data_IF_984188337035
#
_entry.id   IF_984188337035
#
_cell.length_a   1.000
_cell.length_b   1.000
_cell.length_c   1.000
_cell.angle_alpha   90.00
_cell.angle_beta   90.00
_cell.angle_gamma   90.00
#
_symmetry.space_group_name_H-M   'P 1'
#
loop_
_entity.id
_entity.type
_entity.pdbx_description
1 polymer ?
#
# COMPACT_ATOMS: atom_id res chain seq x y z
N UNK A 1 22.67 11.24 -13.39
CA UNK A 1 22.79 10.60 -14.86
C UNK A 1 22.73 8.58 -14.09
N UNK A 2 21.51 8.47 -14.64
CA UNK A 2 21.03 7.03 -14.77
C UNK A 2 21.96 5.74 -15.21
N UNK A 3 23.04 6.13 -15.68
CA UNK A 3 23.41 4.61 -16.08
C UNK A 3 23.62 4.09 -15.58
N UNK A 4 23.81 2.40 -15.57
CA UNK A 4 24.23 1.58 -15.08
C UNK A 4 25.55 1.09 -15.57
N UNK A 5 26.45 0.98 -14.89
CA UNK A 5 27.79 0.92 -14.78
C UNK A 5 28.10 -0.87 -14.62
N UNK A 6 28.27 -1.16 -16.23
CA UNK A 6 28.21 -2.77 -16.27
C UNK A 6 29.97 -3.35 -15.19
N UNK A 7 30.55 -2.51 -15.08
CA UNK A 7 31.55 -2.65 -14.63
C UNK A 7 31.34 -2.83 -13.00
N UNK A 8 30.48 -2.30 -12.33
CA UNK A 8 29.67 -2.43 -10.85
C UNK A 8 29.18 -4.10 -10.61
N UNK A 9 29.52 -4.14 -9.54
CA UNK A 9 29.86 -5.43 -8.90
C UNK A 9 28.05 -5.27 -8.44
N UNK A 10 27.53 -4.57 -7.83
CA UNK A 10 26.41 -4.07 -7.31
C UNK A 10 25.71 -3.00 -7.95
N UNK A 11 24.04 -2.99 -8.32
CA UNK A 11 23.38 -2.36 -9.25
C UNK A 11 22.38 -2.25 -7.88
N UNK A 12 21.70 -0.98 -7.90
CA UNK A 12 20.48 -0.67 -7.13
C UNK A 12 19.84 0.26 -7.80
N UNK A 13 18.49 -0.13 -8.37
CA UNK A 13 17.33 0.34 -9.31
C UNK A 13 15.55 -0.14 -8.84
N UNK A 14 15.26 0.49 -8.71
CA UNK A 14 13.49 0.29 -8.81
C UNK A 14 13.16 -0.56 -9.79
N UNK A 15 11.81 -1.20 -10.40
CA UNK A 15 11.44 -2.18 -10.90
C UNK A 15 11.33 -0.85 -11.83
N UNK A 16 10.47 -0.08 -11.98
CA UNK A 16 10.32 1.20 -13.09
C UNK A 16 11.28 1.74 -13.64
N UNK A 17 12.19 1.79 -12.61
CA UNK A 17 13.97 2.04 -13.56
C UNK A 17 14.10 0.91 -14.65
N UNK A 18 13.74 -0.24 -14.15
CA UNK A 18 14.47 -1.38 -14.86
C UNK A 18 13.58 -1.74 -15.87
N UNK A 19 11.95 -1.37 -16.11
CA UNK A 19 11.11 -1.33 -16.98
C UNK A 19 10.73 -0.35 -18.36
N UNK A 20 11.35 0.49 -17.98
CA UNK A 20 12.17 1.64 -18.72
C UNK A 20 13.25 1.26 -19.43
N UNK A 21 14.06 0.66 -19.03
CA UNK A 21 15.68 0.26 -19.90
C UNK A 21 15.61 -0.99 -20.46
N UNK A 22 14.40 -1.68 -20.11
CA UNK A 22 14.10 -3.19 -20.69
C UNK A 22 13.08 -3.49 -21.79
N UNK A 23 11.88 -3.50 -21.42
CA UNK A 23 10.52 -3.79 -22.06
C UNK A 23 10.09 -2.81 -22.04
N UNK A 24 10.24 -1.19 -22.29
CA UNK A 24 9.80 -0.17 -22.77
C UNK A 24 10.44 0.79 -23.52
N UNK A 25 12.13 0.15 -23.67
CA UNK A 25 12.95 0.77 -24.26
C UNK A 25 13.21 0.49 -25.44
N UNK A 26 13.75 1.11 -27.31
CA UNK A 26 12.95 0.99 -28.57
C UNK A 26 14.83 0.07 -28.44
N UNK A 27 15.48 0.19 -27.48
CA UNK A 27 16.60 -0.29 -27.83
C UNK A 27 17.33 -0.64 -26.19
N UNK A 28 16.70 -1.66 -25.82
CA UNK A 28 17.28 -1.98 -24.30
C UNK A 28 18.93 -1.56 -24.17
N UNK A 29 19.30 -0.94 -23.22
CA UNK A 29 20.93 -0.75 -22.66
C UNK A 29 21.12 -2.00 -21.69
N UNK A 30 20.17 -2.50 -21.25
CA UNK A 30 20.00 -3.65 -20.33
C UNK A 30 20.02 -5.20 -20.86
N UNK A 31 20.73 -6.06 -21.23
CA UNK A 31 20.66 -7.27 -21.82
C UNK A 31 20.23 -8.52 -20.77
N UNK A 32 19.49 -9.37 -20.86
CA UNK A 32 19.00 -10.69 -20.13
C UNK A 32 20.17 -11.34 -18.94
N UNK A 33 20.89 -11.29 -20.05
CA UNK A 33 22.38 -11.68 -19.07
C UNK A 33 22.94 -10.79 -18.32
N UNK A 34 22.60 -9.31 -18.24
CA UNK A 34 23.44 -8.52 -17.19
C UNK A 34 23.91 -8.29 -15.80
N UNK A 35 23.39 -9.71 -15.07
CA UNK A 35 23.49 -9.64 -13.59
C UNK A 35 22.71 -11.24 -13.52
N UNK A 36 23.94 -12.02 -12.68
CA UNK A 36 23.62 -13.03 -12.46
C UNK A 36 22.47 -13.65 -11.34
N UNK A 37 22.49 -12.73 -10.22
CA UNK A 37 21.47 -12.53 -9.00
C UNK A 37 20.61 -11.86 -9.05
N UNK A 38 19.66 -11.66 -8.49
CA UNK A 38 18.46 -10.11 -8.37
C UNK A 38 18.15 -10.62 -7.21
N UNK A 39 17.93 -9.74 -5.87
CA UNK A 39 17.76 -9.70 -4.77
C UNK A 39 16.69 -8.60 -4.97
N UNK A 40 15.31 -8.57 -4.65
CA UNK A 40 14.24 -8.21 -4.55
C UNK A 40 13.40 -7.96 -3.46
N UNK A 41 13.53 -6.64 -3.22
CA UNK A 41 13.56 -6.35 -1.34
C UNK A 41 11.97 -6.19 -1.23
N UNK A 42 11.19 -6.50 -0.37
CA UNK A 42 9.68 -5.72 -0.18
C UNK A 42 9.13 -6.39 -1.84
N UNK A 43 9.03 -7.59 -1.81
CA UNK A 43 8.73 -8.19 -2.68
C UNK A 43 6.47 -8.26 -3.25
N UNK A 44 6.68 -8.20 -1.52
CA UNK A 44 5.01 -8.34 -1.86
C UNK A 44 4.53 -6.76 -2.45
N UNK A 45 5.10 -5.61 -2.24
CA UNK A 45 4.79 -4.01 -3.09
C UNK A 45 4.76 -4.36 -4.57
N UNK A 46 5.10 -5.16 -5.05
CA UNK A 46 4.72 -5.50 -6.54
C UNK A 46 3.60 -5.84 -7.02
N UNK A 47 2.60 -5.59 -5.75
CA UNK A 47 1.16 -6.35 -6.17
C UNK A 47 0.06 -5.05 -5.43
N UNK A 48 0.94 -4.34 -4.73
CA UNK A 48 -0.12 -3.08 -4.27
C UNK A 48 0.28 -1.85 -4.95
N UNK A 49 -0.91 -1.37 -5.96
CA UNK A 49 -0.43 0.30 -6.07
C UNK A 49 -0.69 0.92 -4.73
N UNK A 50 -0.26 0.78 -4.01
CA UNK A 50 0.21 2.05 -2.79
C UNK A 50 -0.72 3.54 -3.22
N UNK A 51 -1.11 3.69 -2.46
CA UNK A 51 -2.51 5.26 -2.79
C UNK A 51 -1.37 6.09 -3.25
N UNK A 52 0.18 5.95 -2.94
CA UNK A 52 0.81 7.42 -2.96
C UNK A 52 1.41 7.16 -4.65
N UNK A 53 0.60 6.97 -5.61
CA UNK A 53 1.14 6.91 -6.70
C UNK A 53 2.03 7.52 -7.30
N UNK A 54 3.31 7.44 -7.65
CA UNK A 54 3.75 8.57 -8.05
C UNK A 54 3.58 9.13 -9.56
N UNK A 55 4.06 10.47 -10.10
CA UNK A 55 3.89 10.45 -11.30
C UNK A 55 4.33 10.24 -12.48
N UNK A 56 4.86 8.91 -11.94
CA UNK A 56 5.68 7.38 -12.81
C UNK A 56 4.93 6.68 -12.75
N UNK A 57 4.15 6.62 -11.97
CA UNK A 57 2.99 5.25 -11.63
C UNK A 57 1.84 5.34 -12.25
N UNK A 58 1.36 6.58 -12.76
CA UNK A 58 0.22 7.00 -13.78
C UNK A 58 0.16 6.75 -14.83
N UNK A 59 1.77 6.03 -15.04
CA UNK A 59 1.42 5.40 -16.86
C UNK A 59 0.84 3.86 -16.24
N UNK A 60 0.62 3.69 -15.25
CA UNK A 60 -0.14 2.30 -15.30
C UNK A 60 -1.75 2.28 -15.51
N UNK A 61 -2.60 1.61 -16.67
CA UNK A 61 -3.56 1.73 -16.35
C UNK A 61 -5.06 1.16 -15.09
N UNK A 62 -4.27 -0.01 -14.37
CA UNK A 62 -4.80 -0.59 -13.14
C UNK A 62 -3.72 -1.79 -12.94
N UNK A 63 -3.97 -2.19 -11.82
CA UNK A 63 -3.26 -3.30 -11.16
C UNK A 63 -2.77 -3.97 -11.70
N UNK A 64 -3.89 -4.86 -12.76
CA UNK A 64 -3.17 -5.83 -13.26
C UNK A 64 -2.31 -5.81 -14.23
N UNK A 65 -2.46 -4.26 -14.88
CA UNK A 65 -1.06 -4.00 -15.86
C UNK A 65 0.26 -3.60 -15.23
N UNK A 66 0.17 -2.95 -13.74
CA UNK A 66 0.89 -3.30 -13.09
C UNK A 66 2.36 -4.52 -12.61
N UNK A 67 1.15 -5.52 -12.04
CA UNK A 67 1.71 -6.67 -11.87
C UNK A 67 2.15 -7.47 -12.83
N UNK A 68 1.50 -7.50 -14.37
CA UNK A 68 2.10 -7.52 -15.71
C UNK A 68 3.08 -7.69 -15.64
N UNK A 69 3.46 -5.68 -15.98
CA UNK A 69 4.59 -5.26 -16.25
C UNK A 69 5.89 -5.46 -14.66
N UNK A 70 6.04 -5.90 -14.09
CA UNK A 70 6.20 -6.40 -12.68
C UNK A 70 7.19 -7.87 -12.95
N UNK A 71 5.90 -8.73 -12.95
CA UNK A 71 6.77 -9.63 -13.62
C UNK A 71 7.38 -10.00 -14.55
N UNK A 72 7.31 -9.20 -15.98
CA UNK A 72 7.80 -9.23 -17.05
C UNK A 72 9.18 -9.08 -16.71
N UNK A 73 9.73 -7.72 -15.79
CA UNK A 73 11.18 -7.18 -15.30
C UNK A 73 11.51 -8.07 -14.73
N UNK A 74 10.92 -9.00 -13.85
CA UNK A 74 11.56 -9.90 -13.43
C UNK A 74 12.02 -10.90 -14.06
N UNK A 75 10.90 -12.11 -14.61
CA UNK A 75 11.37 -12.68 -15.74
C UNK A 75 12.51 -12.21 -17.12
N UNK A 76 12.61 -11.04 -17.04
CA UNK A 76 13.56 -10.65 -18.53
C UNK A 76 14.93 -11.04 -18.24
N UNK A 77 15.30 -11.39 -17.36
CA UNK A 77 16.46 -11.30 -16.44
C UNK A 77 16.77 -13.11 -16.31
N UNK A 78 17.80 -13.47 -17.26
CA UNK A 78 18.40 -14.94 -16.88
C UNK A 78 19.50 -14.59 -15.60
N UNK A 79 18.25 -14.53 -14.46
CA UNK A 79 19.69 -14.90 -13.16
C UNK A 79 19.02 -15.35 -11.97
N UNK A 80 19.51 -15.61 -10.99
CA UNK A 80 18.61 -16.41 -9.74
C UNK A 80 17.75 -15.18 -9.16
N UNK A 81 17.01 -15.53 -8.82
CA UNK A 81 16.01 -14.66 -8.08
C UNK A 81 15.87 -14.76 -6.68
N UNK A 82 15.81 -14.07 -5.92
CA UNK A 82 15.70 -13.65 -3.88
C UNK A 82 14.85 -13.10 -4.33
N UNK A 83 13.20 -13.34 -3.30
CA UNK A 83 12.63 -12.47 -2.74
C UNK A 83 12.42 -12.19 -1.35
N UNK A 84 12.67 -11.07 -0.71
CA UNK A 84 12.97 -11.04 0.55
C UNK A 84 10.92 -10.03 0.81
N UNK A 85 10.30 -10.34 1.92
CA UNK A 85 8.95 -10.07 2.39
C UNK A 85 9.15 -10.55 3.71
N UNK A 86 8.18 -9.21 4.41
CA UNK A 86 7.56 -9.45 5.73
C UNK A 86 6.25 -10.32 5.49
N UNK A 87 5.33 -9.60 4.24
CA UNK A 87 4.09 -10.51 4.25
C UNK A 87 4.21 -11.35 2.80
N UNK A 88 3.97 -12.17 2.77
CA UNK A 88 4.24 -12.56 1.42
C UNK A 88 2.67 -12.89 1.28
N UNK A 89 1.88 -12.64 -0.12
CA UNK A 89 0.83 -12.71 -0.46
C UNK A 89 0.56 -13.66 -1.75
N UNK A 90 -0.33 -14.33 -1.96
CA UNK A 90 -0.02 -15.38 -2.89
C UNK A 90 0.45 -15.10 -4.32
N UNK A 91 0.34 -13.90 -4.64
CA UNK A 91 1.19 -13.42 -6.24
C UNK A 91 2.39 -13.58 -5.78
N UNK A 92 3.26 -13.26 -5.07
CA UNK A 92 4.84 -13.36 -4.82
C UNK A 92 5.10 -14.76 -4.31
N UNK A 93 4.14 -15.65 -4.38
CA UNK A 93 4.90 -17.51 -4.88
C UNK A 93 4.18 -17.34 -6.07
N UNK A 94 3.29 -17.10 -6.86
CA UNK A 94 3.45 -17.40 -8.00
C UNK A 94 4.57 -16.81 -9.29
N UNK A 95 5.56 -15.58 -8.84
CA UNK A 95 6.47 -15.35 -9.06
C UNK A 95 7.70 -16.23 -8.57
N UNK A 96 7.91 -16.26 -7.55
CA UNK A 96 9.06 -16.78 -6.47
C UNK A 96 9.18 -18.24 -6.12
N UNK A 97 8.07 -18.93 -6.25
CA UNK A 97 7.67 -19.84 -5.82
C UNK A 97 7.49 -19.70 -4.32
N UNK A 98 7.21 -20.91 -3.62
CA UNK A 98 7.36 -21.03 -1.92
C UNK A 98 8.38 -20.91 -1.27
N UNK A 99 8.11 -20.31 -0.11
CA UNK A 99 9.42 -19.68 0.57
C UNK A 99 10.02 -20.38 1.61
N UNK A 100 11.68 -20.61 0.41
CA UNK A 100 12.84 -20.88 1.19
C UNK A 100 12.82 -21.29 2.49
N UNK A 101 12.81 -20.12 2.99
CA UNK A 101 13.10 -19.69 4.28
C UNK A 101 11.92 -19.25 4.73
N UNK A 102 11.10 -19.25 6.27
CA UNK A 102 10.22 -18.12 7.13
C UNK A 102 10.71 -18.31 8.22
N UNK A 103 10.87 -16.95 8.73
CA UNK A 103 10.98 -16.55 10.14
C UNK A 103 9.52 -15.61 11.06
N UNK A 104 8.93 -16.53 11.52
CA UNK A 104 7.90 -15.99 12.25
C UNK A 104 7.75 -14.86 13.10
N UNK A 105 6.63 -14.17 13.02
CA UNK A 105 6.55 -13.21 14.37
C UNK A 105 6.87 -13.53 15.65
N UNK A 106 6.24 -14.85 15.66
CA UNK A 106 6.43 -15.32 17.16
C UNK A 106 7.72 -16.09 17.75
N UNK A 107 8.49 -16.08 16.31
CA UNK A 107 10.10 -16.68 16.74
C UNK A 107 10.75 -15.29 16.90
N UNK A 108 10.23 -14.46 16.05
CA UNK A 108 11.46 -13.06 16.44
C UNK A 108 10.76 -12.43 17.66
N UNK A 109 9.67 -12.32 18.06
CA UNK A 109 9.85 -12.08 19.66
C UNK A 109 10.12 -13.22 20.95
N UNK A 110 10.04 -14.57 20.43
CA UNK A 110 10.87 -15.06 21.47
C UNK A 110 12.33 -14.84 21.80
N UNK A 111 13.07 -14.74 20.16
CA UNK A 111 14.34 -14.14 20.43
C UNK A 111 14.40 -12.89 20.66
N UNK A 112 13.64 -11.77 20.95
CA UNK A 112 13.74 -10.90 21.82
C UNK A 112 13.99 -9.42 20.17
N UNK A 113 13.66 -9.83 19.34
CA UNK A 113 13.69 -9.26 18.01
C UNK A 113 12.96 -8.07 17.93
N UNK A 114 11.75 -8.35 18.12
CA UNK A 114 10.29 -7.76 18.30
C UNK A 114 9.77 -7.70 19.68
N UNK A 115 8.95 -7.01 19.77
CA UNK A 115 8.06 -6.54 21.10
C UNK A 115 6.38 -7.24 20.88
N UNK A 116 5.98 -8.35 21.83
CA UNK A 116 4.93 -9.15 21.86
C UNK A 116 3.80 -7.94 21.61
N UNK A 117 2.50 -7.62 21.45
CA UNK A 117 1.71 -7.16 21.21
C UNK A 117 0.29 -7.66 21.72
N UNK A 118 -0.29 -6.90 22.42
CA UNK A 118 -2.21 -7.18 22.28
C UNK A 118 -2.80 -7.61 21.72
N UNK A 119 -3.73 -8.53 21.55
CA UNK A 119 -4.74 -8.33 20.26
C UNK A 119 -5.39 -6.63 20.09
N UNK A 120 -5.39 -6.42 18.83
CA UNK A 120 -6.18 -4.92 18.35
C UNK A 120 -7.47 -5.19 18.90
N UNK A 121 -7.47 -3.90 19.46
CA UNK A 121 -9.02 -3.16 20.04
C UNK A 121 -9.95 -2.69 18.38
N UNK A 122 -11.06 -3.57 18.43
CA UNK A 122 -11.97 -3.45 17.09
C UNK A 122 -12.83 -2.45 18.19
N UNK A 123 -12.49 -1.08 17.72
CA UNK A 123 -13.86 0.09 17.52
C UNK A 123 -15.05 0.25 17.07
N UNK A 124 -15.91 -0.46 17.18
CA UNK A 124 -17.12 -0.82 16.53
C UNK A 124 -18.42 1.03 16.72
N UNK A 125 -18.69 1.31 15.79
CA UNK A 125 -19.71 1.98 15.54
C UNK A 125 -20.83 1.69 15.15
N UNK A 126 -21.98 2.43 15.21
CA UNK A 126 -23.65 2.09 14.97
C UNK A 126 -23.40 1.90 13.06
N UNK A 127 -22.48 2.66 12.39
CA UNK A 127 -22.43 2.87 10.95
C UNK A 127 -21.71 1.32 10.60
N UNK A 128 -20.62 1.13 11.40
CA UNK A 128 -20.35 -0.27 11.27
C UNK A 128 -21.38 -1.54 11.07
N UNK A 129 -22.37 -1.42 12.07
CA UNK A 129 -23.37 -2.76 12.10
C UNK A 129 -24.35 -2.16 11.22
N UNK A 130 -24.77 -0.69 11.28
CA UNK A 130 -25.91 -0.47 9.90
C UNK A 130 -25.78 0.87 8.91
N UNK A 131 -25.24 0.73 7.92
CA UNK A 131 -24.62 0.88 6.72
C UNK A 131 -25.14 3.19 6.64
N UNK A 132 -24.25 3.52 6.66
CA UNK A 132 -24.60 5.22 6.65
C UNK A 132 -25.30 5.73 5.70
N UNK A 133 -27.08 5.64 6.53
CA UNK A 133 -27.93 6.33 5.65
C UNK A 133 -27.85 7.53 5.49
N UNK A 134 -28.50 8.19 4.10
CA UNK A 134 -28.71 9.39 4.66
C UNK A 134 -29.57 10.35 3.59
N UNK A 135 -30.39 11.18 4.14
CA UNK A 135 -32.10 11.10 3.51
C UNK A 135 -31.70 12.51 2.02
N UNK A 136 -32.33 12.36 1.53
CA UNK A 136 -32.43 13.43 0.37
C UNK A 136 -32.53 14.94 0.93
N UNK A 137 -31.49 16.21 0.63
CA UNK A 137 -31.74 17.13 1.65
C UNK A 137 -30.44 17.12 2.34
N UNK A 138 -30.23 16.39 3.11
CA UNK A 138 -29.15 16.47 4.08
C UNK A 138 -27.74 16.55 3.43
N UNK A 139 -26.79 17.40 4.07
CA UNK A 139 -25.91 18.18 3.45
C UNK A 139 -24.18 17.50 3.91
N UNK A 140 -23.72 16.85 3.23
CA UNK A 140 -22.84 15.81 3.17
C UNK A 140 -21.30 16.90 2.56
N UNK A 141 -20.11 16.50 3.22
CA UNK A 141 -18.70 17.16 3.05
C UNK A 141 -18.22 15.93 2.20
N UNK A 142 -18.02 15.81 1.02
CA UNK A 142 -17.72 15.31 -0.34
C UNK A 142 -16.69 15.21 -0.50
N UNK A 143 -15.24 14.39 -1.21
CA UNK A 143 -13.90 14.83 -1.95
C UNK A 143 -14.49 14.90 -3.17
N UNK A 144 -14.11 15.49 -4.25
CA UNK A 144 -13.74 15.62 -5.52
C UNK A 144 -13.35 14.62 -6.24
N UNK A 145 -13.76 13.32 -6.44
CA UNK A 145 -13.00 12.43 -7.05
C UNK A 145 -11.36 12.42 -8.22
N UNK A 146 -11.62 13.80 -8.72
CA UNK A 146 -10.91 14.41 -9.64
C UNK A 146 -9.06 15.14 -9.14
N UNK A 147 -9.61 15.81 -7.73
CA UNK A 147 -9.33 17.15 -7.66
C UNK A 147 -8.52 16.62 -6.06
N UNK A 148 -9.36 15.88 -5.73
CA UNK A 148 -9.05 15.35 -4.02
C UNK A 148 -9.76 16.30 -3.24
N UNK A 149 -10.19 17.48 -3.56
CA UNK A 149 -10.46 19.03 -3.24
C UNK A 149 -11.97 18.46 -2.13
N UNK A 150 -11.71 18.62 -0.95
CA UNK A 150 -13.31 18.85 -0.16
C UNK A 150 -14.59 19.43 -0.59
N UNK A 151 -15.27 19.18 -1.15
CA UNK A 151 -16.40 19.98 -1.50
C UNK A 151 -17.63 20.21 0.03
N UNK A 152 -17.32 20.87 0.35
CA UNK A 152 -18.49 21.63 0.99
C UNK A 152 -19.69 21.50 0.83
N UNK A 153 -20.54 20.94 1.85
CA UNK A 153 -22.15 21.34 1.30
C UNK A 153 -22.81 20.52 -0.03
N UNK A 154 -22.47 19.79 -0.42
CA UNK A 154 -23.22 18.99 -1.11
C UNK A 154 -24.56 18.66 -0.57
N UNK A 155 -25.49 19.38 -1.08
CA UNK A 155 -26.83 18.79 -0.72
C UNK A 155 -27.69 17.65 -1.63
N UNK A 156 -27.48 16.57 -0.95
CA UNK A 156 -28.33 14.97 -1.73
C UNK A 156 -29.60 15.29 -2.70
N UNK A 157 -29.02 14.81 -3.45
CA UNK A 157 -30.45 14.45 -4.57
C UNK A 157 -31.77 13.79 -4.23
N UNK A 158 -30.98 12.90 -3.66
CA UNK A 158 -31.61 11.89 -3.38
C UNK A 158 -30.85 10.63 -2.60
N UNK A 159 -31.65 9.90 -1.98
CA UNK A 159 -31.48 8.95 -0.39
C UNK A 159 -30.04 8.40 -1.25
N UNK A 160 -28.88 8.07 0.01
CA UNK A 160 -27.63 7.28 -0.65
C UNK A 160 -26.88 6.77 0.65
N UNK A 161 -26.78 5.27 0.47
CA UNK A 161 -25.87 4.59 1.69
C UNK A 161 -24.21 4.46 1.55
N UNK A 162 -23.32 4.72 2.35
CA UNK A 162 -22.37 4.62 2.41
C UNK A 162 -21.76 3.38 3.16
N UNK A 163 -20.95 2.91 2.84
CA UNK A 163 -20.12 1.60 3.18
C UNK A 163 -18.81 2.42 4.14
N UNK A 164 -18.76 1.89 5.22
CA UNK A 164 -17.61 2.48 6.53
C UNK A 164 -16.24 2.51 5.88
N UNK A 165 -15.97 1.86 4.41
CA UNK A 165 -14.66 1.99 3.67
C UNK A 165 -14.93 3.09 2.81
N UNK A 166 -15.76 4.12 2.79
CA UNK A 166 -15.80 5.07 1.90
C UNK A 166 -15.84 6.06 2.56
N UNK A 167 -15.79 5.89 3.88
CA UNK A 167 -15.68 6.99 4.93
C UNK A 167 -14.26 7.64 5.15
N UNK A 168 -13.90 9.08 4.76
CA UNK A 168 -12.91 10.06 4.92
C UNK A 168 -12.43 9.77 3.64
N UNK A 169 -12.50 8.60 2.64
CA UNK A 169 -12.44 8.94 1.25
C UNK A 169 -13.18 9.33 0.40
N UNK A 170 -14.60 9.42 0.03
CA UNK A 170 -15.62 9.87 -0.41
C UNK A 170 -16.52 10.29 0.37
N UNK A 171 -16.50 10.35 1.56
CA UNK A 171 -17.04 11.17 2.56
C UNK A 171 -16.61 11.75 3.72
N UNK A 172 -16.71 12.99 4.03
CA UNK A 172 -16.41 13.30 5.69
C UNK A 172 -17.51 13.01 6.82
N UNK A 173 -17.19 12.80 7.62
CA UNK A 173 -18.09 13.13 8.97
C UNK A 173 -17.43 13.46 10.31
N UNK A 174 -17.22 14.30 10.57
CA UNK A 174 -16.22 15.34 11.37
C UNK A 174 -16.67 14.49 12.57
N UNK A 175 -18.21 14.30 13.12
CA UNK A 175 -18.19 13.95 14.11
C UNK A 175 -18.04 12.52 14.19
N UNK A 176 -18.27 11.50 13.67
CA UNK A 176 -17.59 10.17 13.59
C UNK A 176 -16.64 10.10 14.04
N UNK A 177 -15.54 10.91 13.23
CA UNK A 177 -13.93 10.60 13.33
C UNK A 177 -13.56 11.39 14.75
N UNK A 178 -14.50 12.23 15.57
CA UNK A 178 -14.36 13.16 16.59
C UNK A 178 -14.34 11.51 17.69
N UNK A 179 -15.91 10.83 18.09
CA UNK A 179 -15.94 10.40 18.41
C UNK A 179 -15.39 8.87 18.37
N UNK A 180 -14.70 8.54 17.61
CA UNK A 180 -13.44 7.50 17.28
C UNK A 180 -12.15 7.56 18.11
N UNK A 181 -12.07 9.04 17.70
CA UNK A 181 -10.83 9.65 18.73
C UNK A 181 -10.70 10.23 19.95
N UNK A 182 -12.39 10.37 20.17
CA UNK A 182 -12.52 10.02 21.93
C UNK A 182 -12.52 8.75 22.38
N UNK A 183 -12.83 7.86 21.86
CA UNK A 183 -12.92 6.57 22.22
C UNK A 183 -11.05 6.14 22.23
N UNK A 184 -10.42 6.36 20.98
CA UNK A 184 -9.07 6.03 21.60
C UNK A 184 -8.43 6.92 22.44
N UNK A 185 -8.83 8.02 22.46
CA UNK A 185 -7.87 9.14 24.11
C UNK A 185 -8.32 7.97 25.15
N UNK A 186 -9.73 7.12 25.19
CA UNK A 186 -9.61 6.32 26.64
C UNK A 186 -8.35 5.23 27.05
N UNK A 187 -7.63 4.89 25.65
CA UNK A 187 -6.20 3.98 25.72
C UNK A 187 -5.02 4.76 25.63
N UNK A 188 -5.27 5.79 25.93
CA UNK A 188 -3.97 6.99 25.73
C UNK A 188 -3.80 7.20 27.17
N UNK A 189 -2.56 6.52 27.20
CA UNK A 189 -2.25 7.38 28.56
C UNK A 189 -0.38 8.49 28.41
N UNK A 190 -1.28 9.73 28.17
CA UNK A 190 -0.06 10.64 27.92
C UNK A 190 1.27 10.92 28.69
N UNK A 191 0.69 9.93 30.24
CA UNK A 191 2.23 10.28 31.12
C UNK A 191 3.28 9.18 31.16
N UNK A 192 2.55 7.97 30.10
CA UNK A 192 3.39 6.91 30.51
C UNK A 192 4.87 6.76 29.71
N UNK A 193 4.89 8.13 28.71
CA UNK A 193 6.16 8.02 28.06
C UNK A 193 6.20 7.06 26.24
N UNK A 194 5.19 6.03 26.36
CA UNK A 194 4.72 5.93 24.97
C UNK A 194 4.37 6.72 24.18
N UNK A 195 4.75 6.26 22.83
CA UNK A 195 4.80 6.76 21.66
C UNK A 195 3.16 5.97 20.53
N UNK A 196 2.64 7.23 20.39
CA UNK A 196 1.55 6.76 19.52
C UNK A 196 1.50 6.92 18.13
N UNK A 197 1.26 6.06 17.36
CA UNK A 197 1.96 6.25 15.58
C UNK A 197 -0.29 6.26 15.51
N UNK A 198 -0.82 7.14 14.43
CA UNK A 198 -1.76 7.40 13.90
C UNK A 198 -1.47 7.20 12.57
N UNK A 199 -2.48 6.39 11.80
CA UNK A 199 -2.48 6.34 10.90
C UNK A 199 -3.89 6.77 10.19
N UNK A 200 -3.78 7.87 9.15
CA UNK A 200 -5.23 8.77 8.82
C UNK A 200 -5.26 8.28 7.88
N UNK A 201 -6.22 8.30 6.98
CA UNK A 201 -6.77 7.95 5.58
C UNK A 201 -6.19 9.38 4.27
N UNK A 202 -6.26 10.77 5.06
CA UNK A 202 -6.11 12.06 4.85
C UNK A 202 -5.21 12.79 5.44
N UNK A 203 -4.45 13.77 4.96
CA UNK A 203 -3.97 14.90 5.75
C UNK A 203 -5.07 16.02 6.34
#
# INVERSE_FOLDING_TARGET
DNIINLETKVSISTVQGLLKRTILAEEPDLMPGAFDLIIVDEAHRGYILDREMTEEEILYDNQDDYMSKYKQVIEYFDAVKVALTATPALHTTEIFGEPIYTYSYREAVIDGWLVDHDPPYLINTDFIENDAQFKKGETLAQYDPNTNELLNGAVLDDEMDFDVSEFNRKIVLPDHTRKVLEEVSTYLNPESGEKTLIFAVND
#
